data_IF_920408905514
#
_entry.id   IF_920408905514
#
_cell.length_a   1.000
_cell.length_b   1.000
_cell.length_c   1.000
_cell.angle_alpha   90.00
_cell.angle_beta   90.00
_cell.angle_gamma   90.00
#
_symmetry.space_group_name_H-M   'P 1'
#
loop_
_entity.id
_entity.type
_entity.pdbx_description
1 polymer ?
#
# COMPACT_ATOMS: atom_id res chain seq x y z
N UNK A 1 8.88 -14.28 -5.01
CA UNK A 1 8.52 -14.10 -6.31
C UNK A 1 8.83 -12.57 -6.06
N UNK A 2 8.62 -11.57 -7.58
CA UNK A 2 8.70 -10.25 -7.58
C UNK A 2 7.30 -9.93 -7.71
N UNK A 3 7.10 -9.23 -7.55
CA UNK A 3 5.19 -8.43 -7.19
C UNK A 3 5.40 -6.63 -6.92
N UNK A 4 4.54 -5.97 -8.32
CA UNK A 4 4.68 -4.76 -8.03
C UNK A 4 3.46 -4.12 -7.93
N UNK A 5 2.70 -3.54 -6.99
CA UNK A 5 1.92 -2.67 -6.90
C UNK A 5 1.78 -1.65 -7.45
N UNK A 6 0.40 -1.03 -8.02
CA UNK A 6 0.50 0.13 -8.93
C UNK A 6 -1.06 0.21 -8.33
N UNK A 7 -1.14 1.92 -7.09
CA UNK A 7 -2.23 2.15 -6.62
C UNK A 7 -2.38 3.37 -7.04
N UNK A 8 -3.24 3.58 -8.05
CA UNK A 8 -3.50 5.17 -8.80
C UNK A 8 -4.54 5.26 -7.64
N UNK A 9 -6.32 5.20 -6.48
CA UNK A 9 -6.66 5.30 -6.14
C UNK A 9 -6.77 5.90 -4.88
N UNK A 10 -7.56 7.01 -4.77
CA UNK A 10 -7.62 7.59 -2.92
C UNK A 10 -8.63 6.95 -2.21
N UNK A 11 -9.43 6.18 -2.61
CA UNK A 11 -9.78 5.22 -1.60
C UNK A 11 -9.32 4.89 -0.87
N UNK A 12 -9.87 5.38 0.60
CA UNK A 12 -8.67 4.64 1.78
C UNK A 12 -9.05 3.15 1.55
N UNK A 13 -10.87 2.63 1.77
CA UNK A 13 -10.34 1.19 1.77
C UNK A 13 -9.76 0.41 0.62
N UNK A 14 -9.60 0.35 -0.59
CA UNK A 14 -8.65 0.36 -1.43
C UNK A 14 -7.61 0.32 -1.48
N UNK A 15 -6.63 1.41 -0.83
CA UNK A 15 -5.45 1.74 -0.34
C UNK A 15 -5.11 1.01 0.57
N UNK A 16 -6.12 0.87 1.65
CA UNK A 16 -5.64 0.40 2.89
C UNK A 16 -5.55 -1.84 2.46
N UNK A 17 -6.53 -2.04 1.28
CA UNK A 17 -6.71 -3.65 1.17
C UNK A 17 -4.96 -3.74 0.32
N UNK A 18 -4.74 -3.13 -0.43
CA UNK A 18 -4.15 -3.01 -1.50
C UNK A 18 -2.47 -3.69 -0.98
N UNK A 19 -2.23 -2.77 0.22
CA UNK A 19 -1.28 -2.22 1.36
C UNK A 19 -1.01 -3.69 2.23
N UNK A 20 -2.39 -4.19 2.40
CA UNK A 20 -2.20 -5.35 3.71
C UNK A 20 -1.81 -6.24 2.70
N UNK A 21 -2.51 -6.79 1.60
CA UNK A 21 -1.90 -7.75 0.46
C UNK A 21 -0.47 -7.59 0.77
N UNK A 22 0.25 -6.26 0.05
CA UNK A 22 1.74 -6.22 -0.20
C UNK A 22 2.42 -6.58 1.39
N UNK A 23 1.80 -6.36 2.59
CA UNK A 23 2.48 -6.93 3.82
C UNK A 23 2.48 -8.11 4.02
N UNK A 24 0.99 -8.86 3.77
CA UNK A 24 1.55 -10.24 3.91
C UNK A 24 2.29 -11.02 2.92
N UNK A 25 2.50 -10.70 1.66
CA UNK A 25 3.38 -11.00 0.37
C UNK A 25 4.67 -10.89 0.70
N UNK A 26 5.02 -9.28 1.47
CA UNK A 26 6.65 -8.96 2.09
C UNK A 26 6.75 -10.72 3.50
N UNK A 27 6.14 -10.70 4.27
CA UNK A 27 6.15 -11.59 5.44
C UNK A 27 6.26 -13.05 4.60
N UNK A 28 5.93 -12.94 3.42
CA UNK A 28 6.17 -14.48 3.00
C UNK A 28 7.46 -14.76 2.76
N UNK A 29 7.91 -13.72 1.63
CA UNK A 29 9.50 -13.54 1.74
C UNK A 29 9.63 -12.95 0.23
N UNK A 30 8.38 -12.84 -0.24
CA UNK A 30 8.23 -12.33 -1.72
C UNK A 30 9.19 -10.78 -1.94
N UNK A 31 9.95 -10.87 -2.83
CA UNK A 31 10.30 -9.30 -3.14
C UNK A 31 8.89 -8.14 -3.72
N UNK A 32 8.83 -7.50 -3.10
CA UNK A 32 7.61 -6.62 -2.97
C UNK A 32 7.86 -4.80 -3.84
N UNK A 33 7.15 -4.41 -4.69
CA UNK A 33 7.36 -3.07 -5.14
C UNK A 33 6.07 -2.14 -4.99
N UNK A 34 5.62 -0.86 -4.32
CA UNK A 34 4.31 -0.72 -4.03
C UNK A 34 4.77 1.08 -5.03
N UNK A 35 4.21 1.17 -5.62
CA UNK A 35 4.19 2.72 -6.98
C UNK A 35 3.08 2.99 -6.47
N UNK A 36 2.49 4.58 -5.87
CA UNK A 36 1.77 5.05 -5.82
C UNK A 36 1.45 6.09 -6.90
N UNK A 37 0.71 6.31 -7.73
CA UNK A 37 0.49 7.45 -8.47
C UNK A 37 -0.72 8.15 -8.84
N UNK A 38 -1.25 9.01 -9.48
CA UNK A 38 -2.35 9.64 -10.00
C UNK A 38 -3.22 10.49 -8.39
N UNK A 39 -4.32 10.16 -7.97
CA UNK A 39 -5.06 10.06 -6.69
C UNK A 39 -4.51 9.20 -5.34
N UNK A 40 -3.70 8.44 -5.91
CA UNK A 40 -2.88 7.33 -4.56
C UNK A 40 -2.09 8.42 -4.41
N UNK A 41 -0.97 9.45 -4.72
CA UNK A 41 -0.06 9.80 -3.71
C UNK A 41 -0.41 10.34 -2.93
N UNK A 42 -2.09 10.79 -2.57
CA UNK A 42 -2.60 11.72 -1.55
C UNK A 42 -3.03 10.74 -0.09
N UNK A 43 -2.05 9.56 -0.21
CA UNK A 43 -2.25 8.77 0.61
C UNK A 43 -2.36 8.47 1.96
N UNK A 44 -1.69 9.70 2.22
CA UNK A 44 -1.69 10.26 3.81
C UNK A 44 -2.99 10.81 4.08
N UNK A 45 -3.70 11.11 3.36
CA UNK A 45 -4.92 11.73 4.23
C UNK A 45 -6.44 10.78 3.45
N UNK A 46 -5.71 9.62 3.30
CA UNK A 46 -7.14 8.83 2.57
C UNK A 46 -7.28 7.91 3.35
N UNK A 47 -7.10 7.43 4.40
CA UNK A 47 -7.58 6.48 5.75
C UNK A 47 -8.45 7.21 6.47
N UNK A 48 -9.14 6.47 7.02
CA UNK A 48 -10.52 6.09 7.68
C UNK A 48 -10.40 5.52 9.23
N UNK A 49 -11.01 5.80 10.16
CA UNK A 49 -11.01 4.57 11.52
C UNK A 49 -11.02 3.02 10.95
N UNK A 50 -12.16 2.80 10.40
CA UNK A 50 -12.22 1.20 9.44
C UNK A 50 -10.59 0.82 8.93
N UNK A 51 -10.21 2.05 8.16
CA UNK A 51 -9.12 1.84 6.60
C UNK A 51 -8.06 2.38 7.90
N UNK A 52 -6.85 1.76 8.58
CA UNK A 52 -5.91 2.49 8.63
C UNK A 52 -4.70 2.25 8.11
N UNK A 53 -4.90 3.11 6.77
CA UNK A 53 -3.63 3.05 5.36
C UNK A 53 -2.70 3.30 6.22
N UNK A 54 -2.33 4.91 7.17
CA UNK A 54 -0.59 4.81 7.29
C UNK A 54 -0.63 3.66 7.84
N UNK A 55 -1.18 2.97 9.17
CA UNK A 55 -1.13 1.59 9.79
C UNK A 55 -0.43 0.90 8.64
N UNK A 56 -1.48 0.43 8.06
CA UNK A 56 -0.31 -0.67 6.64
C UNK A 56 0.75 -0.26 6.40
N UNK A 57 1.17 1.36 5.48
CA UNK A 57 2.46 1.85 4.86
C UNK A 57 3.15 1.56 5.94
N UNK A 58 3.47 2.03 7.43
CA UNK A 58 4.24 2.29 8.10
C UNK A 58 5.27 0.70 8.39
N UNK A 59 3.68 -0.40 8.25
CA UNK A 59 4.50 -1.72 8.53
C UNK A 59 5.25 -2.07 6.89
N UNK A 60 5.10 -1.82 5.77
CA UNK A 60 5.67 -2.13 4.73
C UNK A 60 7.32 -2.18 4.57
N UNK A 61 7.86 -3.00 4.79
CA UNK A 61 9.21 -3.71 4.37
C UNK A 61 10.31 -3.55 2.99
N UNK A 62 8.96 -3.54 1.61
CA UNK A 62 9.62 -3.61 0.68
C UNK A 62 9.92 -1.99 -0.29
N UNK A 63 10.17 -2.31 -1.47
CA UNK A 63 10.30 -0.39 -1.69
C UNK A 63 8.97 0.36 -2.70
N UNK A 64 8.87 1.38 -1.65
CA UNK A 64 8.07 2.17 -1.86
C UNK A 64 8.54 3.19 -2.80
N UNK A 65 7.86 4.11 -3.58
CA UNK A 65 7.50 4.91 -4.78
C UNK A 65 6.40 5.76 -4.76
N UNK A 66 6.97 6.93 -4.80
CA UNK A 66 5.22 8.17 -4.90
C UNK A 66 5.93 8.90 -6.21
#
# INVERSE_FOLDING_TARGET
MNVLFIISSDDGETIYNAMRLANVAVKKGDEVRVFMLGKGVLFERAGSEPFDVMGQINQFEGDFYV
#
